data_IF_038288097605
#
_entry.id   IF_038288097605
#
_cell.length_a   1.000
_cell.length_b   1.000
_cell.length_c   1.000
_cell.angle_alpha   90.00
_cell.angle_beta   90.00
_cell.angle_gamma   90.00
#
_symmetry.space_group_name_H-M   'P 1'
#
loop_
_entity.id
_entity.type
_entity.pdbx_description
1 polymer ?
#
# COMPACT_ATOMS: atom_id res chain seq x y z
N UNK A 1 -0.73 -9.22 -10.38
CA UNK A 1 -0.98 -9.68 -8.88
C UNK A 1 -0.32 -11.06 -8.89
N UNK A 2 -0.15 -11.93 -9.42
CA UNK A 2 0.84 -13.01 -8.70
C UNK A 2 2.64 -12.68 -8.54
N UNK A 3 2.69 -11.32 -9.34
CA UNK A 3 4.42 -11.36 -9.26
C UNK A 3 4.14 -10.99 -7.84
N UNK A 4 3.31 -9.42 -7.71
CA UNK A 4 3.09 -8.91 -6.46
C UNK A 4 2.97 -9.58 -5.19
N UNK A 5 2.12 -11.30 -5.25
CA UNK A 5 1.83 -11.98 -4.29
C UNK A 5 3.33 -12.64 -3.78
N UNK A 6 4.02 -12.44 -4.79
CA UNK A 6 5.45 -13.34 -4.83
C UNK A 6 6.31 -12.65 -3.71
N UNK A 7 6.69 -11.46 -3.97
CA UNK A 7 7.43 -10.26 -3.69
C UNK A 7 6.94 -10.01 -2.57
N UNK A 8 5.58 -10.03 -1.44
CA UNK A 8 5.21 -9.36 -0.30
C UNK A 8 5.42 -11.27 0.21
N UNK A 9 4.70 -12.57 -0.20
CA UNK A 9 5.53 -13.54 0.58
C UNK A 9 7.00 -13.63 0.93
N UNK A 10 7.81 -13.46 -0.04
CA UNK A 10 9.13 -13.11 -0.11
C UNK A 10 9.70 -12.50 1.15
N UNK A 11 9.40 -11.06 1.19
CA UNK A 11 9.27 -9.97 2.61
C UNK A 11 8.82 -10.75 3.74
N UNK A 12 7.79 -10.92 4.00
CA UNK A 12 6.85 -11.43 5.04
C UNK A 12 7.31 -12.32 5.44
N UNK A 13 8.82 -13.21 4.68
CA UNK A 13 9.26 -14.22 5.27
C UNK A 13 10.69 -13.97 6.04
N UNK A 14 11.10 -13.02 5.40
CA UNK A 14 12.16 -12.13 6.10
C UNK A 14 11.93 -11.67 7.61
N UNK A 15 13.89 -11.44 8.00
CA UNK A 15 14.10 -10.95 9.34
C UNK A 15 13.81 -9.70 9.28
N UNK A 16 13.05 -8.66 8.45
CA UNK A 16 12.71 -7.44 8.34
C UNK A 16 11.62 -7.10 8.17
N UNK A 17 10.49 -8.14 8.28
CA UNK A 17 8.87 -8.09 8.53
C UNK A 17 8.62 -7.80 9.27
N UNK A 18 9.24 -7.39 10.74
CA UNK A 18 8.49 -6.96 11.73
C UNK A 18 8.72 -5.24 11.77
N UNK A 19 9.05 -4.80 10.53
CA UNK A 19 9.57 -3.73 10.78
C UNK A 19 9.58 -3.53 9.18
N UNK A 20 8.33 -3.41 8.64
CA UNK A 20 8.40 -3.49 7.31
C UNK A 20 6.89 -2.69 6.42
N UNK A 21 6.71 -2.23 5.84
CA UNK A 21 5.29 -1.65 4.93
C UNK A 21 5.93 -1.61 3.68
N UNK A 22 4.93 -2.66 3.31
CA UNK A 22 5.18 -2.69 1.31
C UNK A 22 3.70 -2.04 0.81
N UNK A 23 3.75 -0.74 0.09
CA UNK A 23 2.90 -0.42 -0.90
C UNK A 23 2.67 -0.41 -2.08
N UNK A 24 1.71 -1.32 -2.47
CA UNK A 24 1.77 -1.50 -4.16
C UNK A 24 0.85 -0.75 -5.06
N UNK A 25 1.17 0.33 -5.53
CA UNK A 25 -0.07 1.26 -5.93
C UNK A 25 0.29 1.25 -7.99
N UNK A 26 -0.96 1.44 -8.70
CA UNK A 26 -0.70 1.79 -9.86
C UNK A 26 -0.76 3.65 -10.37
N UNK A 27 0.14 3.34 -11.06
CA UNK A 27 0.65 4.56 -11.43
C UNK A 27 -0.76 5.37 -12.74
N UNK A 28 -0.83 4.79 -13.33
CA UNK A 28 -2.26 5.71 -14.78
C UNK A 28 -3.31 4.09 -14.51
N UNK A 29 -4.20 4.64 -14.63
CA UNK A 29 -5.78 3.74 -14.73
C UNK A 29 -5.77 3.68 -15.88
N UNK A 30 -5.08 2.55 -16.75
CA UNK A 30 -5.13 1.97 -18.25
C UNK A 30 -6.94 2.37 -19.04
N UNK A 31 -6.39 2.46 -20.33
CA UNK A 31 -7.85 2.28 -21.47
C UNK A 31 -8.47 3.77 -21.24
N UNK A 32 -7.70 4.90 -21.38
CA UNK A 32 -7.78 5.61 -22.22
C UNK A 32 -8.82 7.12 -20.99
N UNK A 33 -8.90 6.75 -19.73
CA UNK A 33 -9.44 7.07 -18.47
C UNK A 33 -7.86 8.35 -18.10
N UNK A 34 -6.65 7.60 -17.86
CA UNK A 34 -5.78 8.26 -17.68
C UNK A 34 -5.20 9.79 -18.03
N UNK A 35 -5.44 9.84 -18.98
CA UNK A 35 -4.49 11.45 -19.18
C UNK A 35 -6.23 12.63 -19.02
N UNK A 36 -7.30 11.96 -18.56
CA UNK A 36 -8.02 13.41 -18.25
C UNK A 36 -8.85 13.23 -17.17
N UNK A 37 -8.44 12.07 -16.31
CA UNK A 37 -8.98 12.13 -15.22
C UNK A 37 -8.65 10.42 -14.26
N UNK A 38 -7.92 11.21 -12.80
CA UNK A 38 -7.37 10.44 -11.94
C UNK A 38 -8.26 9.62 -10.88
N UNK A 39 -9.50 9.17 -12.09
CA UNK A 39 -10.72 8.75 -10.96
C UNK A 39 -10.17 7.75 -9.96
N UNK A 40 -9.33 6.77 -10.13
CA UNK A 40 -9.13 6.17 -9.44
C UNK A 40 -8.08 4.63 -9.98
N UNK A 41 -7.38 3.98 -8.99
CA UNK A 41 -6.17 3.10 -9.28
C UNK A 41 -6.20 2.08 -7.84
N UNK A 42 -5.30 0.86 -8.41
CA UNK A 42 -5.49 0.29 -7.40
C UNK A 42 -4.06 0.56 -6.50
N UNK A 43 -4.48 0.40 -4.79
CA UNK A 43 -3.72 0.26 -3.59
C UNK A 43 -3.69 -0.81 -2.85
N UNK A 44 -2.51 -1.16 -2.82
CA UNK A 44 -2.64 -2.62 -1.31
C UNK A 44 -1.31 -1.84 -0.81
N UNK A 45 -1.67 -2.26 0.82
CA UNK A 45 -0.85 -2.33 1.76
C UNK A 45 -0.78 -3.66 2.43
N UNK A 46 0.83 -4.10 2.77
CA UNK A 46 0.79 -5.23 3.31
C UNK A 46 2.11 -4.48 4.25
N UNK A 47 1.89 -5.48 5.71
CA UNK A 47 2.40 -4.82 6.67
C UNK A 47 2.03 -5.64 7.93
N UNK A 48 2.97 -5.89 8.99
CA UNK A 48 2.57 -6.87 10.36
C UNK A 48 1.37 -5.78 10.62
N UNK A 49 1.35 -4.34 10.62
CA UNK A 49 0.14 -3.52 11.35
C UNK A 49 -0.45 -3.02 10.24
N UNK A 50 -0.80 -3.58 9.23
CA UNK A 50 -1.58 -3.07 8.07
C UNK A 50 -2.87 -4.07 8.39
N UNK A 51 -4.77 -3.51 8.13
CA UNK A 51 -5.45 -4.42 8.46
C UNK A 51 -5.80 -5.65 7.52
N UNK A 52 -5.65 -6.67 7.90
CA UNK A 52 -5.90 -7.76 6.63
C UNK A 52 -7.21 -8.15 6.50
N UNK A 53 -7.02 -8.35 5.29
CA UNK A 53 -8.73 -8.78 4.30
C UNK A 53 -9.81 -7.71 4.38
N UNK A 54 -9.25 -6.71 4.68
CA UNK A 54 -10.40 -5.85 4.60
C UNK A 54 -10.19 -4.42 3.44
N UNK A 55 -11.17 -3.66 3.24
CA UNK A 55 -11.55 -2.71 2.20
C UNK A 55 -11.55 -1.53 3.20
N UNK A 56 -10.86 -0.66 2.78
CA UNK A 56 -10.56 0.61 3.17
C UNK A 56 -11.31 2.04 1.97
N UNK A 57 -12.22 2.48 2.51
CA UNK A 57 -13.29 3.15 1.40
C UNK A 57 -12.79 4.31 1.45
N UNK A 58 -12.18 5.09 1.95
CA UNK A 58 -11.66 6.18 2.82
C UNK A 58 -10.95 6.77 1.08
N UNK A 59 -11.33 8.08 1.16
CA UNK A 59 -10.98 8.34 -0.50
C UNK A 59 -9.51 9.13 0.02
N UNK A 60 -8.34 8.06 -1.07
CA UNK A 60 -6.76 8.94 -0.42
C UNK A 60 -6.22 8.66 -2.06
N UNK A 61 -5.28 9.24 -2.22
CA UNK A 61 -4.66 9.59 -3.43
C UNK A 61 -2.98 9.22 -3.10
N UNK A 62 -2.39 9.28 -4.58
CA UNK A 62 -1.22 9.05 -4.36
C UNK A 62 0.36 9.65 -3.76
N UNK A 63 -0.60 10.92 -2.80
CA UNK A 63 0.31 11.99 -1.90
C UNK A 63 -0.24 11.63 -0.60
N UNK A 64 -1.48 10.75 -0.63
CA UNK A 64 -1.73 10.24 0.99
C UNK A 64 -0.64 8.81 1.11
N UNK A 65 -0.38 8.07 0.17
CA UNK A 65 0.46 7.21 0.44
C UNK A 65 1.85 7.56 0.70
N UNK A 66 2.48 8.98 -0.58
CA UNK A 66 3.67 9.44 -0.07
C UNK A 66 3.84 9.73 1.36
N UNK A 67 2.51 10.82 2.10
CA UNK A 67 2.65 11.02 3.37
C UNK A 67 2.50 9.98 4.42
N UNK A 68 2.09 9.29 4.40
CA UNK A 68 2.13 8.13 5.24
C UNK A 68 3.21 7.36 5.21
N UNK A 69 3.93 7.40 3.63
CA UNK A 69 5.79 6.60 4.14
C UNK A 69 6.08 7.62 4.45
N UNK A 70 5.81 8.87 4.71
CA UNK A 70 7.19 10.03 5.39
C UNK A 70 6.90 9.94 6.92
N UNK A 71 5.64 9.93 7.35
CA UNK A 71 5.15 9.29 8.87
C UNK A 71 5.55 8.18 9.17
N UNK A 72 5.40 6.92 8.66
CA UNK A 72 6.37 6.08 9.17
C UNK A 72 7.70 6.21 9.06
N UNK A 73 8.51 6.79 8.04
CA UNK A 73 9.81 6.80 8.40
C UNK A 73 10.79 8.17 9.18
N UNK A 74 9.66 9.13 9.64
CA UNK A 74 10.12 10.29 10.55
C UNK A 74 10.66 11.42 9.23
N UNK A 75 10.30 11.17 8.11
CA UNK A 75 10.91 12.11 7.48
C UNK A 75 9.86 13.12 6.98
N UNK A 76 10.40 14.43 6.51
CA UNK A 76 9.55 15.54 6.21
C UNK A 76 8.62 15.53 5.13
N UNK A 77 7.83 16.49 4.91
CA UNK A 77 7.20 16.35 3.32
C UNK A 77 7.90 17.20 2.72
N UNK A 78 7.87 16.76 1.55
CA UNK A 78 8.73 17.29 0.33
C UNK A 78 7.88 18.59 -0.75
N UNK A 79 6.87 19.08 0.09
CA UNK A 79 6.14 19.90 -0.53
C UNK A 79 4.69 20.07 -0.31
N UNK A 80 3.59 20.93 -0.58
CA UNK A 80 3.13 21.30 0.17
C UNK A 80 1.86 20.05 -0.32
N UNK A 81 1.63 19.44 -1.14
CA UNK A 81 0.92 18.64 -1.98
C UNK A 81 0.49 17.35 -1.14
N UNK A 82 1.80 16.65 -0.25
CA UNK A 82 2.16 15.95 0.76
C UNK A 82 1.78 16.15 1.68
N UNK A 83 2.63 17.52 2.33
CA UNK A 83 2.29 17.78 3.70
C UNK A 83 0.86 18.14 3.63
N UNK A 84 -0.29 18.17 2.54
CA UNK A 84 -1.30 18.57 3.03
C UNK A 84 -2.22 17.27 3.03
N UNK A 85 -1.76 16.35 2.63
CA UNK A 85 -2.51 14.65 2.03
C UNK A 85 -2.75 13.98 3.82
N UNK A 86 -4.08 13.86 3.26
CA UNK A 86 -4.74 12.86 4.71
C UNK A 86 -3.87 11.81 4.04
N UNK A 87 -2.72 11.21 5.79
CA UNK A 87 -2.43 10.10 6.08
C UNK A 87 -3.51 8.68 5.61
N UNK A 88 -2.95 7.60 5.82
CA UNK A 88 -3.46 6.92 5.30
C UNK A 88 -3.80 5.70 6.76
N UNK A 89 -3.85 6.52 7.83
CA UNK A 89 -4.24 5.57 9.44
C UNK A 89 -5.39 4.33 9.55
N UNK A 90 -7.01 4.74 8.75
CA UNK A 90 -7.29 3.69 8.68
C UNK A 90 -7.34 2.30 8.07
N UNK A 91 -6.27 2.09 7.48
CA UNK A 91 -5.34 0.69 6.87
C UNK A 91 -4.26 0.40 7.93
N UNK A 92 -4.06 0.93 9.42
CA UNK A 92 -3.57 0.07 9.70
C UNK A 92 -4.04 0.00 11.40
N UNK A 93 -3.66 -1.12 12.12
CA UNK A 93 -3.90 -1.26 13.63
C UNK A 93 -2.66 -1.29 14.45
N UNK A 94 -2.88 -0.81 15.58
CA UNK A 94 -1.71 -0.86 16.67
C UNK A 94 -1.27 -1.89 17.18
N UNK A 95 -1.92 -3.73 16.67
CA UNK A 95 -1.21 -4.72 17.02
C UNK A 95 -1.54 -5.47 15.56
N UNK A 96 0.46 -5.70 15.92
CA UNK A 96 0.91 -6.02 14.78
C UNK A 96 0.71 -8.24 14.58
N UNK A 97 -0.15 -8.31 13.39
CA UNK A 97 0.14 -9.74 13.11
C UNK A 97 1.23 -10.55 12.29
N UNK A 98 2.36 -10.63 12.53
CA UNK A 98 3.24 -11.18 12.01
C UNK A 98 3.31 -12.25 11.35
N UNK A 99 2.24 -12.84 11.44
CA UNK A 99 2.22 -14.36 10.35
C UNK A 99 2.19 -13.69 8.82
N UNK A 100 3.50 -14.24 8.28
CA UNK A 100 3.61 -14.19 6.73
C UNK A 100 2.53 -14.64 5.87
N UNK A 101 2.40 -13.85 4.40
CA UNK A 101 1.63 -14.07 3.65
C UNK A 101 2.13 -15.20 2.60
N UNK A 102 1.66 -16.46 2.01
CA UNK A 102 1.37 -16.96 1.07
C UNK A 102 0.89 -16.63 -0.37
N UNK A 103 1.70 -16.39 -1.53
CA UNK A 103 1.19 -16.48 -2.62
C UNK A 103 0.07 -17.53 -3.26
N UNK A 104 -0.91 -16.72 -3.33
CA UNK A 104 -1.52 -18.26 -4.05
C UNK A 104 -1.49 -18.05 -5.78
N UNK A 105 -1.76 -19.46 -6.39
CA UNK A 105 -1.59 -19.84 -7.48
C UNK A 105 -2.19 -18.59 -8.35
N UNK A 106 -2.05 -18.55 -9.63
CA UNK A 106 -2.68 -18.00 -10.21
C UNK A 106 -3.71 -18.97 -11.33
N UNK A 107 -5.00 -18.35 -11.49
CA UNK A 107 -5.99 -19.27 -11.55
C UNK A 107 -6.07 -18.87 -13.32
N UNK A 108 -5.45 -17.63 -13.63
CA UNK A 108 -5.33 -17.27 -15.63
C UNK A 108 -4.65 -18.29 -15.95
N UNK A 109 -5.10 -19.47 -17.28
CA UNK A 109 -4.48 -20.10 -18.55
C UNK A 109 -3.51 -19.67 -19.28
#
# INVERSE_FOLDING_TARGET
DLAFGRIVEALSKSRFWPQMAIFGIEDDPQAGWDHRSGYRTTCYVASPFARRGVTVSTQYNTTSVLRTMEQILGIPPMNVFDASAEPMFDCFTETPDLTPFTALPTNVP
#
